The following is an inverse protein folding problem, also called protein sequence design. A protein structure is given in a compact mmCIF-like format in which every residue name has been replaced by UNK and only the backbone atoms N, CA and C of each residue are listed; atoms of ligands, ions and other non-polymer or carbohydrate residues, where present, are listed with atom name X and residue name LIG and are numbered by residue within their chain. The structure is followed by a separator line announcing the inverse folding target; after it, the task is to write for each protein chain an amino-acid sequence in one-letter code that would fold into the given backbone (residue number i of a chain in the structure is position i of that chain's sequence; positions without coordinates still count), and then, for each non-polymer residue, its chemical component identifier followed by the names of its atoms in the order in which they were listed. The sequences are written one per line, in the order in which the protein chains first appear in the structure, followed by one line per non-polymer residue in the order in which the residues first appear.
data_IF_001850090329
#
_entry.id   IF_001850090329
#
_cell.length_a   1.000
_cell.length_b   1.000
_cell.length_c   1.000
_cell.angle_alpha   90.00
_cell.angle_beta   90.00
_cell.angle_gamma   90.00
#
_symmetry.space_group_name_H-M   'P 1'
#
loop_
_entity.id
_entity.type
_entity.pdbx_description
1 polymer ?
#
# COMPACT_ATOMS: atom_id res chain seq x y z
N UNK A 1 -8.45 15.49 26.50
CA UNK A 1 -7.47 16.84 25.79
C UNK A 1 -7.10 16.95 24.30
N UNK A 2 -7.24 17.52 23.61
CA UNK A 2 -6.55 17.45 21.93
C UNK A 2 -5.43 17.37 21.87
N UNK A 3 -4.43 17.19 21.75
CA UNK A 3 -3.05 17.29 21.81
C UNK A 3 -2.84 17.85 20.47
N UNK A 4 -3.23 18.84 20.07
CA UNK A 4 -2.84 19.83 19.20
C UNK A 4 -1.04 20.37 18.73
N UNK A 5 -0.34 18.96 19.15
CA UNK A 5 1.37 19.91 19.07
C UNK A 5 2.19 19.31 17.92
N UNK A 6 1.34 20.25 16.66
CA UNK A 6 2.07 20.09 15.61
C UNK A 6 3.45 20.51 15.61
N UNK A 7 4.41 19.53 15.12
CA UNK A 7 5.53 19.88 14.64
C UNK A 7 6.08 20.35 13.77
N UNK A 8 6.58 21.52 13.87
CA UNK A 8 7.43 22.23 12.21
C UNK A 8 8.43 21.75 11.40
N UNK A 9 8.13 21.13 10.67
CA UNK A 9 9.15 20.45 9.60
C UNK A 9 9.53 21.08 8.30
N UNK A 10 10.46 21.09 7.94
CA UNK A 10 10.71 21.45 6.31
C UNK A 10 10.83 20.81 5.13
N UNK A 11 10.47 20.80 4.26
CA UNK A 11 10.64 19.89 3.00
C UNK A 11 10.58 20.73 1.58
N UNK A 12 11.92 20.13 1.06
CA UNK A 12 11.91 20.80 -0.53
C UNK A 12 11.15 20.09 -1.14
N UNK A 13 10.78 20.78 -2.08
CA UNK A 13 10.14 20.14 -3.43
C UNK A 13 10.33 19.99 -4.94
N UNK A 14 10.36 19.41 -5.56
CA UNK A 14 10.90 19.90 -6.96
C UNK A 14 9.42 21.08 -7.45
N UNK A 15 10.20 21.94 -8.28
CA UNK A 15 9.51 22.92 -8.80
C UNK A 15 7.98 22.83 -9.06
N UNK A 16 8.10 21.44 -10.31
CA UNK A 16 6.52 21.21 -10.88
C UNK A 16 5.64 20.71 -10.02
N UNK A 17 6.60 19.52 -8.23
CA UNK A 17 5.50 19.16 -7.81
C UNK A 17 5.09 20.46 -6.96
N UNK A 18 5.64 20.64 -6.54
CA UNK A 18 5.74 22.54 -5.68
C UNK A 18 4.26 23.22 -6.49
N UNK A 19 4.53 23.25 -7.91
CA UNK A 19 3.40 23.55 -8.23
C UNK A 19 1.65 23.21 -8.99
N UNK A 20 2.17 21.83 -8.60
CA UNK A 20 0.59 20.93 -8.57
C UNK A 20 0.38 20.86 -7.10
N UNK A 21 1.01 20.87 -5.86
CA UNK A 21 0.54 21.29 -4.78
C UNK A 21 -0.32 22.30 -4.66
N UNK A 22 0.19 23.32 -5.10
CA UNK A 22 -0.31 24.95 -4.95
C UNK A 22 -1.78 24.95 -5.67
N UNK A 23 -1.82 24.24 -6.92
CA UNK A 23 -3.05 23.96 -8.04
C UNK A 23 -4.14 23.20 -7.05
N UNK A 24 -3.76 22.12 -6.44
CA UNK A 24 -4.63 21.33 -5.51
C UNK A 24 -5.06 21.75 -4.35
N UNK A 25 -4.19 22.73 -3.55
CA UNK A 25 -4.71 22.95 -2.38
C UNK A 25 -5.38 24.24 -2.53
N UNK A 26 -5.56 25.06 -3.58
CA UNK A 26 -6.43 26.33 -3.93
C UNK A 26 -7.99 25.25 -4.70
N UNK A 27 -7.82 24.31 -5.41
CA UNK A 27 -8.85 23.72 -5.89
C UNK A 27 -9.71 22.88 -4.45
N UNK A 28 -9.14 22.47 -3.90
CA UNK A 28 -9.50 22.28 -2.48
C UNK A 28 -10.16 22.44 -1.20
N UNK A 29 -9.72 24.17 -1.29
CA UNK A 29 -9.57 25.04 -0.32
C UNK A 29 -8.78 24.53 0.88
N UNK A 30 -7.85 23.76 0.80
CA UNK A 30 -6.71 23.40 2.04
C UNK A 30 -5.47 23.67 1.85
N UNK A 31 -4.80 23.59 2.85
CA UNK A 31 -3.39 24.26 2.80
C UNK A 31 -2.28 22.95 1.99
N UNK A 32 -1.37 23.19 1.72
CA UNK A 32 -0.18 22.66 1.26
C UNK A 32 0.33 21.19 2.51
N UNK A 33 0.63 22.03 4.05
CA UNK A 33 0.73 21.12 4.67
C UNK A 33 -0.09 20.17 4.88
N UNK A 34 -1.74 20.59 5.24
CA UNK A 34 -2.90 19.53 5.31
C UNK A 34 -2.32 18.55 4.40
N UNK A 35 -2.45 18.89 2.82
CA UNK A 35 -2.42 17.99 2.00
C UNK A 35 -1.26 16.62 1.72
N UNK A 36 0.29 17.42 2.63
CA UNK A 36 0.69 16.42 2.63
C UNK A 36 0.98 16.03 3.85
N UNK A 37 0.40 16.29 4.59
CA UNK A 37 -0.04 15.65 6.12
C UNK A 37 -0.38 14.52 5.90
N UNK A 38 -1.75 14.56 5.28
CA UNK A 38 -3.15 13.54 4.77
C UNK A 38 -2.17 12.27 3.99
N UNK A 39 -1.49 12.73 3.31
CA UNK A 39 -0.40 11.95 2.28
C UNK A 39 0.58 11.26 3.25
N UNK A 40 1.39 11.90 3.68
CA UNK A 40 2.14 10.95 4.97
C UNK A 40 1.42 9.77 5.83
N UNK A 41 0.62 10.33 6.20
CA UNK A 41 -0.10 9.39 7.24
C UNK A 41 -1.04 8.46 6.25
N UNK A 42 -1.51 8.41 5.09
CA UNK A 42 -2.38 7.53 4.46
C UNK A 42 -1.14 6.81 3.94
N UNK A 43 0.07 6.86 3.34
CA UNK A 43 1.31 5.96 3.29
C UNK A 43 1.85 5.73 4.41
N UNK A 44 1.71 6.25 6.08
CA UNK A 44 2.35 5.04 6.77
C UNK A 44 1.15 4.25 7.44
N UNK A 45 0.03 4.22 6.53
CA UNK A 45 -1.13 3.53 7.21
C UNK A 45 -1.09 1.67 6.78
N UNK A 46 -1.19 2.47 5.26
CA UNK A 46 -0.55 1.17 4.63
C UNK A 46 0.01 0.56 4.92
N UNK A 47 1.72 0.70 5.64
CA UNK A 47 2.14 -0.04 5.89
C UNK A 47 2.02 -0.81 7.45
N UNK A 48 1.24 0.30 8.14
CA UNK A 48 0.52 -0.85 9.14
C UNK A 48 -0.65 -1.91 9.38
N UNK A 49 -1.29 -1.25 8.04
CA UNK A 49 -2.13 -2.36 7.98
C UNK A 49 -1.54 -3.35 7.57
N UNK A 50 -0.51 -3.59 6.49
CA UNK A 50 0.13 -4.49 6.03
C UNK A 50 0.88 -5.38 6.83
N UNK A 51 1.54 -4.78 8.06
CA UNK A 51 2.31 -5.28 9.17
C UNK A 51 0.87 -6.06 10.03
N UNK A 52 -0.17 -5.50 10.18
CA UNK A 52 -1.30 -6.28 10.94
C UNK A 52 -1.83 -7.47 10.45
N UNK A 53 -1.15 -7.42 9.00
CA UNK A 53 -1.92 -8.41 8.45
C UNK A 53 -1.27 -9.91 8.39
N UNK A 54 -0.60 -9.39 8.07
CA UNK A 54 1.11 -10.32 8.83
C UNK A 54 0.56 -10.99 10.30
N UNK A 55 0.44 -10.18 10.98
CA UNK A 55 0.06 -10.59 12.29
C UNK A 55 -0.73 -11.46 12.45
N UNK A 56 -2.15 -11.34 11.70
CA UNK A 56 -3.27 -11.54 11.94
C UNK A 56 -3.16 -13.67 11.27
N UNK A 57 -2.18 -13.33 10.68
CA UNK A 57 -2.07 -14.82 9.40
C UNK A 57 -1.27 -15.62 10.34
N UNK A 58 -0.09 -15.06 11.58
CA UNK A 58 0.80 -15.88 12.24
C UNK A 58 0.08 -17.36 12.47
N UNK A 59 -1.61 -17.47 12.19
CA UNK A 59 -2.24 -18.52 12.68
C UNK A 59 -2.53 -19.74 11.64
N UNK A 60 -2.75 -18.53 10.48
CA UNK A 60 -3.03 -19.64 9.07
C UNK A 60 -2.30 -20.75 8.63
N UNK A 61 -2.69 -22.02 8.55
CA UNK A 61 -1.72 -23.09 8.43
C UNK A 61 -1.36 -22.86 6.95
N UNK A 62 0.13 -23.59 7.02
CA UNK A 62 0.99 -22.94 5.36
C UNK A 62 0.22 -24.25 4.89
N UNK A 63 0.05 -23.68 3.54
CA UNK A 63 -0.63 -24.49 2.29
C UNK A 63 0.40 -24.66 1.63
N UNK A 64 0.48 -26.40 1.14
CA UNK A 64 1.66 -26.49 -0.01
C UNK A 64 1.70 -26.20 -1.40
N UNK A 65 2.42 -25.40 -1.88
CA UNK A 65 2.11 -25.04 -3.36
C UNK A 65 1.17 -25.91 -4.20
N UNK A 66 1.41 -27.08 -4.54
CA UNK A 66 0.36 -28.01 -4.84
C UNK A 66 -1.17 -28.22 -4.21
N UNK A 67 -1.75 -28.21 -2.86
CA UNK A 67 -2.96 -27.78 -2.63
C UNK A 67 -3.11 -26.22 -3.07
N UNK A 68 -2.56 -24.84 -3.09
CA UNK A 68 -2.83 -24.12 -3.46
C UNK A 68 -3.11 -23.73 -5.36
N UNK A 69 -2.51 -24.47 -5.81
CA UNK A 69 -2.92 -25.21 -7.53
C UNK A 69 -4.41 -25.77 -7.28
N UNK A 70 -4.22 -26.75 -6.57
CA UNK A 70 -5.93 -27.31 -6.43
C UNK A 70 -6.52 -26.54 -6.41
N UNK A 71 -7.02 -25.39 -5.21
CA UNK A 71 -7.73 -24.94 -4.72
C UNK A 71 -8.23 -23.51 -5.64
N UNK A 72 -7.23 -22.83 -6.43
CA UNK A 72 -6.67 -21.62 -7.42
C UNK A 72 -7.37 -22.40 -8.88
N UNK A 73 -7.53 -23.65 -9.19
CA UNK A 73 -8.10 -24.60 -10.21
C UNK A 73 -9.51 -24.68 -9.73
N UNK A 74 -9.82 -25.20 -8.71
CA UNK A 74 -11.86 -25.28 -8.34
C UNK A 74 -12.16 -23.56 -8.68
N UNK A 75 -11.52 -22.96 -8.02
CA UNK A 75 -12.09 -21.47 -8.11
C UNK A 75 -11.86 -20.60 -9.20
N UNK A 76 -11.56 -21.55 -10.44
CA UNK A 76 -11.62 -20.83 -11.44
C UNK A 76 -10.85 -19.56 -11.63
N UNK A 77 -10.12 -19.33 -11.06
CA UNK A 77 -9.41 -17.78 -10.97
C UNK A 77 -7.71 -17.86 -11.83
N UNK A 78 -7.15 -19.38 -11.86
CA UNK A 78 -6.53 -20.03 -12.81
C UNK A 78 -7.05 -20.37 -14.45
N UNK A 79 -7.14 -18.75 -14.77
CA UNK A 79 -7.15 -18.88 -16.51
C UNK A 79 -5.94 -18.94 -16.68
N UNK A 80 -6.51 -19.27 -18.84
CA UNK A 80 -5.19 -19.48 -19.40
C UNK A 80 -3.31 -18.92 -19.57
N UNK A 81 -3.05 -18.16 -18.84
CA UNK A 81 -1.83 -17.47 -18.98
C UNK A 81 -1.03 -18.15 -17.78
N UNK A 82 -1.52 -18.94 -17.40
CA UNK A 82 0.07 -19.84 -15.78
C UNK A 82 0.24 -21.27 -17.25
N UNK A 83 0.72 -20.91 -17.92
CA UNK A 83 1.72 -22.16 -18.71
C UNK A 83 2.85 -22.76 -17.66
N UNK A 84 2.73 -23.92 -17.31
CA UNK A 84 3.84 -24.30 -16.32
C UNK A 84 5.10 -23.72 -16.52
N UNK A 85 5.72 -23.27 -16.12
CA UNK A 85 7.41 -23.35 -16.36
C UNK A 85 7.63 -24.74 -16.10
N UNK A 86 8.40 -25.31 -16.73
CA UNK A 86 8.96 -26.31 -16.76
C UNK A 86 10.39 -26.05 -15.44
N UNK A 87 9.91 -25.90 -14.27
CA UNK A 87 11.75 -25.97 -13.61
C UNK A 87 12.09 -27.55 -13.85
N UNK A 88 13.07 -27.34 -14.86
CA UNK A 88 13.82 -28.41 -14.79
C UNK A 88 14.52 -28.40 -13.75
N UNK A 89 14.35 -29.76 -13.00
CA UNK A 89 15.14 -30.34 -11.89
C UNK A 89 16.96 -29.82 -12.75
N UNK A 90 17.84 -29.69 -11.74
CA UNK A 90 19.14 -29.71 -11.71
C UNK A 90 19.91 -29.60 -10.58
#
# INVERSE_FOLDING_TARGET
MAHSDNKRATVYFDKQVHRILRLKAAETHRSISAIVNDAVHRALMEDAEDLAAFEARESEPTLTYEDMLKALKADSLLGPLMKPNSVSEK
#
